data_IF_305438576168
#
_entry.id   IF_305438576168
#
_cell.length_a   1.000
_cell.length_b   1.000
_cell.length_c   1.000
_cell.angle_alpha   90.00
_cell.angle_beta   90.00
_cell.angle_gamma   90.00
#
_symmetry.space_group_name_H-M   'P 1'
#
loop_
_entity.id
_entity.type
_entity.pdbx_description
1 polymer ?
#
# COMPACT_ATOMS: atom_id res chain seq x y z
N UNK A 1 14.47 10.75 -3.05
CA UNK A 1 16.08 10.99 -2.30
C UNK A 1 16.11 9.79 -1.97
N UNK A 2 17.81 9.59 -1.83
CA UNK A 2 18.38 8.13 -1.63
C UNK A 2 19.82 8.41 -0.94
N UNK A 3 19.53 7.38 0.33
CA UNK A 3 21.04 7.41 1.45
C UNK A 3 21.56 5.87 0.59
N UNK A 4 23.00 5.90 0.07
CA UNK A 4 23.77 4.78 -0.28
C UNK A 4 25.08 4.83 0.71
N UNK A 5 25.10 4.44 1.98
CA UNK A 5 25.91 4.00 2.09
C UNK A 5 26.96 2.87 2.07
N UNK A 6 28.31 2.93 1.51
CA UNK A 6 28.69 1.39 1.19
C UNK A 6 29.29 0.60 1.99
N UNK A 7 28.63 -0.80 1.98
CA UNK A 7 29.03 -1.52 3.22
C UNK A 7 27.99 -1.44 4.45
N UNK A 8 27.47 -0.27 4.09
CA UNK A 8 26.14 -0.39 5.31
C UNK A 8 24.59 -0.59 5.04
N UNK A 9 24.35 0.23 3.74
CA UNK A 9 22.79 0.09 3.50
C UNK A 9 22.44 0.97 2.52
N UNK A 10 21.09 0.97 2.24
CA UNK A 10 20.09 2.11 1.46
C UNK A 10 18.99 2.47 1.85
N UNK A 11 18.61 3.54 1.82
CA UNK A 11 17.57 3.94 2.10
C UNK A 11 16.60 4.93 1.17
N UNK A 12 15.63 4.11 -0.16
CA UNK A 12 15.32 4.87 -1.02
C UNK A 12 14.04 5.02 -0.91
N UNK A 13 13.67 6.91 -1.24
CA UNK A 13 12.26 7.10 -1.48
C UNK A 13 11.56 6.52 -2.56
N UNK A 14 10.45 5.84 -2.36
CA UNK A 14 9.55 5.26 -3.24
C UNK A 14 8.15 6.17 -3.40
N UNK A 15 8.24 6.07 -4.97
CA UNK A 15 6.50 7.02 -5.40
C UNK A 15 5.82 5.60 -6.16
N UNK A 16 4.72 5.21 -5.78
CA UNK A 16 3.75 4.01 -6.52
C UNK A 16 2.49 4.58 -6.73
N UNK A 17 2.01 4.29 -8.04
CA UNK A 17 0.69 5.08 -8.40
C UNK A 17 0.04 3.66 -9.25
N UNK A 18 -1.22 3.30 -8.68
CA UNK A 18 -2.10 2.51 -9.34
C UNK A 18 -3.25 2.40 -9.29
N UNK A 19 -4.43 1.33 -9.35
CA UNK A 19 -5.66 1.34 -9.16
C UNK A 19 -5.84 0.15 -7.99
N UNK A 20 -6.48 0.17 -7.36
CA UNK A 20 -6.88 -1.00 -6.52
C UNK A 20 -7.84 -1.99 -7.38
N UNK A 21 -8.11 -3.09 -6.72
CA UNK A 21 -9.00 -4.12 -6.96
C UNK A 21 -9.30 -4.65 -6.09
N UNK A 22 -10.86 -4.81 -5.77
CA UNK A 22 -11.76 -5.69 -4.77
C UNK A 22 -11.95 -6.78 -5.28
N UNK A 23 -11.08 -7.97 -4.57
CA UNK A 23 -11.36 -9.39 -5.37
C UNK A 23 -12.68 -10.69 -4.74
N UNK A 24 -13.13 -9.88 -3.65
CA UNK A 24 -14.68 -9.88 -3.42
C UNK A 24 -15.64 -9.68 -4.35
N UNK A 25 -15.47 -8.52 -5.27
CA UNK A 25 -16.75 -7.98 -6.29
C UNK A 25 -17.15 -7.02 -5.28
N UNK A 26 -17.22 -6.43 -4.53
CA UNK A 26 -18.35 -5.78 -3.87
C UNK A 26 -17.41 -4.43 -4.73
N UNK A 27 -18.67 -2.99 -4.42
CA UNK A 27 -17.80 -1.54 -4.82
C UNK A 27 -16.84 -0.80 -3.79
N UNK A 28 -16.58 -1.57 -2.84
CA UNK A 28 -15.67 -0.38 -1.87
C UNK A 28 -14.16 -1.05 -2.09
N UNK A 29 -13.47 -0.08 -2.15
CA UNK A 29 -12.24 -0.32 -3.03
C UNK A 29 -11.89 -0.70 -3.85
N UNK A 30 -12.84 -1.49 -4.95
CA UNK A 30 -12.94 -1.48 -6.18
C UNK A 30 -12.56 -0.38 -7.31
N UNK A 31 -11.42 -0.75 -8.22
CA UNK A 31 -11.34 0.54 -8.97
C UNK A 31 -10.79 2.49 -8.41
N UNK A 32 -10.47 2.05 -7.26
CA UNK A 32 -10.00 3.32 -7.07
C UNK A 32 -8.18 3.77 -7.68
N UNK A 33 -8.10 5.01 -7.91
CA UNK A 33 -6.68 5.56 -7.65
C UNK A 33 -5.98 5.13 -6.70
N UNK A 34 -4.49 4.75 -6.63
CA UNK A 34 -4.01 4.92 -5.52
C UNK A 34 -2.39 5.72 -5.78
N UNK A 35 -1.99 5.95 -4.61
CA UNK A 35 -0.96 7.16 -5.29
C UNK A 35 0.09 6.97 -3.71
N UNK A 36 1.02 6.26 -3.86
CA UNK A 36 1.95 6.05 -2.34
C UNK A 36 3.05 6.59 -2.39
N UNK A 37 3.68 7.36 -1.36
CA UNK A 37 4.71 7.26 -1.16
C UNK A 37 5.27 6.33 0.12
N UNK A 38 6.52 6.10 -0.11
CA UNK A 38 7.46 4.76 0.61
C UNK A 38 8.89 5.84 0.79
N UNK A 39 9.40 4.46 1.55
CA UNK A 39 10.37 3.91 2.51
C UNK A 39 11.17 2.79 1.99
N UNK A 40 12.06 2.74 1.17
CA UNK A 40 12.41 1.25 1.41
C UNK A 40 14.10 1.32 1.81
N UNK A 41 13.77 0.32 3.03
CA UNK A 41 15.64 0.06 3.47
C UNK A 41 15.58 -1.16 3.70
N UNK A 42 17.56 -0.93 2.85
CA UNK A 42 17.87 -2.44 2.70
C UNK A 42 19.63 -2.18 3.87
N UNK A 43 19.34 -2.68 4.93
CA UNK A 43 20.32 -2.17 5.72
C UNK A 43 20.70 -3.83 6.82
N UNK A 44 22.35 -4.22 6.65
CA UNK A 44 22.34 -5.16 7.28
C UNK A 44 21.58 -6.37 7.05
N UNK A 45 20.23 -7.47 8.01
CA UNK A 45 19.33 -8.24 7.58
C UNK A 45 18.30 -7.22 7.50
N UNK A 46 17.92 -6.13 7.41
CA UNK A 46 16.91 -5.49 7.56
C UNK A 46 16.44 -4.90 6.09
N UNK A 47 15.04 -5.81 5.95
CA UNK A 47 14.75 -4.94 4.36
C UNK A 47 12.95 -5.61 4.98
N UNK A 48 12.51 -3.76 4.57
CA UNK A 48 11.54 -3.78 4.85
C UNK A 48 10.81 -2.41 4.18
N UNK A 49 10.47 -1.85 3.48
CA UNK A 49 9.13 -0.99 3.06
C UNK A 49 7.88 -0.57 3.68
N UNK A 50 8.13 1.10 4.13
CA UNK A 50 6.78 1.66 5.09
C UNK A 50 6.34 3.00 4.57
N UNK A 51 5.38 3.53 4.57
CA UNK A 51 5.21 4.38 3.82
C UNK A 51 3.37 4.70 4.06
N UNK A 52 2.76 5.61 3.06
CA UNK A 52 1.30 5.99 3.02
C UNK A 52 1.20 5.97 1.87
N UNK A 53 -0.51 6.11 1.41
CA UNK A 53 -1.18 5.57 0.47
C UNK A 53 -2.27 6.76 0.38
N UNK A 54 -2.77 7.28 -0.29
CA UNK A 54 -3.96 8.43 -0.75
C UNK A 54 -4.79 7.30 -2.17
N UNK A 55 -6.16 6.86 -1.50
CA UNK A 55 -7.18 6.11 -2.65
C UNK A 55 -7.87 6.67 -2.77
N UNK A 56 -8.49 7.25 -4.29
CA UNK A 56 -9.08 7.96 -4.45
C UNK A 56 -10.46 7.42 -5.36
N UNK A 57 -11.66 7.33 -5.02
CA UNK A 57 -12.48 6.90 -5.72
C UNK A 57 -13.11 7.77 -6.65
N UNK A 58 -14.37 7.17 -8.00
CA UNK A 58 -14.80 7.97 -9.32
C UNK A 58 -15.22 9.41 -8.42
N UNK A 59 -16.12 9.63 -7.35
CA UNK A 59 -16.39 10.83 -6.77
C UNK A 59 -15.13 11.80 -6.52
N UNK A 60 -14.51 11.20 -6.17
CA UNK A 60 -13.08 12.09 -5.64
C UNK A 60 -12.98 12.13 -4.35
N UNK A 61 -13.89 11.30 -3.29
CA UNK A 61 -13.66 10.75 -2.15
C UNK A 61 -12.50 10.11 -2.13
N UNK A 62 -11.70 10.30 -0.73
CA UNK A 62 -10.63 9.64 -0.43
C UNK A 62 -10.23 9.22 0.68
N UNK A 63 -9.73 8.39 0.71
CA UNK A 63 -8.70 7.39 2.07
C UNK A 63 -7.32 7.16 2.03
N UNK A 64 -7.10 7.82 3.63
CA UNK A 64 -5.41 8.06 3.53
C UNK A 64 -5.15 6.68 4.72
N UNK A 65 -4.30 5.63 4.01
CA UNK A 65 -3.57 4.66 4.80
C UNK A 65 -2.10 4.82 4.95
N UNK A 66 -1.70 4.51 5.57
CA UNK A 66 -0.07 4.03 6.13
C UNK A 66 -0.04 2.61 5.96
N UNK A 67 1.05 2.09 5.55
CA UNK A 67 0.86 0.72 5.81
C UNK A 67 2.62 0.42 5.99
N UNK A 68 2.82 -1.01 6.22
CA UNK A 68 4.08 -1.29 6.65
C UNK A 68 4.60 -2.94 6.26
N UNK A 69 5.14 -3.09 6.00
CA UNK A 69 5.76 -4.41 5.18
C UNK A 69 6.31 -5.91 6.57
N UNK A 70 6.75 -5.03 7.83
CA UNK A 70 6.51 -5.88 8.91
C UNK A 70 5.64 -6.17 9.61
N UNK A 71 4.64 -5.50 9.38
CA UNK A 71 3.23 -5.83 10.17
C UNK A 71 2.64 -6.58 9.64
N UNK A 72 2.87 -7.65 9.88
CA UNK A 72 2.09 -9.22 9.35
C UNK A 72 0.75 -9.88 10.28
N UNK A 73 0.02 -10.11 9.58
CA UNK A 73 -1.13 -10.65 10.17
C UNK A 73 -0.81 -11.88 10.35
N UNK A 74 -0.39 -12.88 11.15
CA UNK A 74 0.10 -13.97 11.04
C UNK A 74 -1.32 -14.84 10.95
N UNK A 75 -2.35 -14.96 11.42
CA UNK A 75 -3.89 -15.62 11.24
C UNK A 75 -4.00 -15.63 9.85
N UNK A 76 -3.36 -15.05 8.85
CA UNK A 76 -3.88 -14.72 7.48
C UNK A 76 -2.43 -14.95 6.91
N UNK A 77 -2.20 -16.22 6.45
CA UNK A 77 -0.77 -16.38 6.11
C UNK A 77 -0.33 -15.95 4.62
N UNK A 78 -1.26 -16.31 3.86
CA UNK A 78 -1.59 -15.91 2.00
C UNK A 78 -1.26 -13.73 2.21
N UNK A 79 -1.98 -13.15 3.41
CA UNK A 79 -1.19 -11.67 3.44
C UNK A 79 -0.50 -11.34 3.90
N UNK A 80 1.21 -12.22 3.36
CA UNK A 80 2.42 -12.28 3.73
C UNK A 80 3.45 -10.86 3.95
N UNK A 81 2.80 -10.04 3.14
CA UNK A 81 3.63 -8.77 2.53
C UNK A 81 3.17 -7.33 3.38
N UNK A 82 2.51 -7.09 4.06
CA UNK A 82 2.51 -6.29 5.44
C UNK A 82 0.72 -6.07 5.29
N UNK A 83 0.69 -4.60 6.29
CA UNK A 83 -0.86 -4.30 6.45
C UNK A 83 -1.21 -2.96 6.21
N UNK A 84 -2.05 -2.38 5.62
CA UNK A 84 -2.87 -1.31 5.44
C UNK A 84 -3.04 -1.06 6.41
N UNK A 85 -2.81 0.12 7.19
CA UNK A 85 -4.13 0.89 8.14
C UNK A 85 -4.68 2.33 7.81
N UNK A 86 -6.29 2.48 7.94
CA UNK A 86 -6.89 3.47 7.14
C UNK A 86 -6.83 4.12 8.83
N UNK A 87 -6.29 5.32 8.33
CA UNK A 87 -6.41 6.78 9.04
C UNK A 87 -7.22 7.77 9.17
N UNK A 88 -8.08 7.95 8.18
CA UNK A 88 -8.98 8.41 7.65
C UNK A 88 -9.63 8.27 6.11
N UNK A 89 -10.44 9.19 6.03
CA UNK A 89 -11.08 9.61 4.80
C UNK A 89 -12.04 10.98 4.70
N UNK A 90 -12.13 11.54 3.57
CA UNK A 90 -12.91 12.34 2.98
C UNK A 90 -14.23 12.08 2.50
N UNK A 91 -15.49 12.85 2.70
CA UNK A 91 -17.03 12.86 1.88
C UNK A 91 -17.39 11.84 2.50
N UNK A 92 -18.00 10.61 1.88
CA UNK A 92 -18.80 9.26 2.23
C UNK A 92 -17.59 8.64 2.62
N UNK A 93 -16.02 8.78 3.10
CA UNK A 93 -15.27 7.98 3.88
C UNK A 93 -15.07 8.81 5.16
N UNK A 94 -16.00 10.19 5.54
CA UNK A 94 -15.50 10.59 6.83
C UNK A 94 -15.59 9.55 8.27
N UNK A 95 -14.99 9.43 8.67
CA UNK A 95 -14.33 8.36 9.80
C UNK A 95 -14.12 6.94 9.77
N UNK A 96 -14.00 7.08 8.52
CA UNK A 96 -13.46 5.58 8.31
C UNK A 96 -12.17 5.42 9.16
N UNK A 97 -12.44 3.77 9.38
CA UNK A 97 -10.88 3.52 10.26
C UNK A 97 -10.99 1.62 9.83
N UNK A 98 -9.95 1.40 9.96
CA UNK A 98 -9.37 -0.26 9.36
C UNK A 98 -8.54 -0.55 9.39
N UNK A 99 -8.00 -1.86 9.05
CA UNK A 99 -6.83 -2.79 8.83
C UNK A 99 -6.99 -3.95 7.92
N UNK A 100 -5.81 -3.92 7.09
CA UNK A 100 -6.35 -4.61 5.55
C UNK A 100 -4.94 -5.21 5.55
N UNK A 101 -4.58 -6.50 6.01
CA UNK A 101 -3.26 -7.59 5.37
C UNK A 101 -3.53 -7.48 3.93
N UNK A 102 -2.34 -7.62 3.15
CA UNK A 102 -2.08 -7.74 2.05
C UNK A 102 -0.87 -8.68 1.21
N UNK A 103 -1.24 -9.03 -0.09
CA UNK A 103 -0.06 -10.29 -0.40
C UNK A 103 0.55 -8.85 -1.29
N UNK A 104 2.00 -9.63 -1.76
CA UNK A 104 2.46 -9.00 -2.81
C UNK A 104 2.39 -10.14 -4.31
N UNK A 105 1.17 -9.20 -4.87
CA UNK A 105 1.74 -10.15 -6.38
C UNK A 105 2.18 -8.70 -7.93
N UNK A 106 3.53 -9.08 -7.62
CA UNK A 106 4.60 -8.93 -8.44
C UNK A 106 3.43 -8.66 -10.00
N UNK A 107 3.36 -7.40 -10.23
CA UNK A 107 3.05 -7.28 -11.80
C UNK A 107 4.16 -7.24 -12.53
N UNK A 108 4.37 -7.29 -14.14
CA UNK A 108 5.02 -7.12 -14.86
C UNK A 108 5.07 -5.66 -14.33
N UNK A 109 6.71 -5.36 -14.54
CA UNK A 109 7.24 -3.44 -14.46
C UNK A 109 6.54 -2.85 -15.90
N UNK A 110 5.36 -1.88 -15.32
CA UNK A 110 4.99 -1.29 -16.87
C UNK A 110 5.91 -0.45 -17.57
N UNK A 111 5.96 -0.74 -18.81
CA UNK A 111 6.43 -0.24 -20.04
C UNK A 111 6.49 1.18 -19.83
N UNK A 112 7.78 2.29 -19.61
CA UNK A 112 7.44 3.77 -19.56
C UNK A 112 8.97 4.13 -18.97
N UNK A 113 9.38 5.28 -19.08
CA UNK A 113 10.22 5.85 -17.92
C UNK A 113 9.44 6.33 -16.80
N UNK A 114 10.42 5.97 -15.67
CA UNK A 114 10.38 6.07 -14.71
C UNK A 114 10.32 4.59 -13.08
N UNK A 115 10.35 3.65 -13.77
CA UNK A 115 10.52 2.48 -13.30
C UNK A 115 9.84 2.22 -12.28
N UNK A 116 7.99 2.55 -12.33
CA UNK A 116 7.08 2.23 -11.51
C UNK A 116 6.70 0.92 -11.19
N UNK A 117 6.88 0.42 -10.57
CA UNK A 117 5.91 -1.24 -10.27
C UNK A 117 4.56 -1.17 -10.25
N UNK A 118 4.20 -1.78 -10.72
CA UNK A 118 2.54 -2.23 -10.73
C UNK A 118 2.76 -3.46 -9.30
N UNK A 119 1.46 -3.27 -8.39
CA UNK A 119 1.67 -4.32 -7.57
C UNK A 119 -0.45 -4.06 -7.46
N UNK A 120 -0.33 -5.46 -7.99
CA UNK A 120 -1.76 -6.54 -7.80
C UNK A 120 -1.77 -6.50 -6.05
N UNK A 121 -2.83 -5.99 -5.35
CA UNK A 121 -2.39 -5.99 -3.47
C UNK A 121 -3.59 -6.62 -3.36
N UNK A 122 -3.97 -8.00 -3.38
CA UNK A 122 -5.32 -8.71 -2.99
C UNK A 122 -5.43 -8.24 -1.91
N UNK A 123 -6.66 -7.66 -0.90
CA UNK A 123 -6.66 -7.32 0.56
C UNK A 123 -7.35 -7.80 1.06
N UNK A 124 -7.69 -8.53 2.36
CA UNK A 124 -8.68 -9.18 3.19
C UNK A 124 -8.85 -8.04 4.29
N UNK A 125 -9.86 -7.12 3.92
CA UNK A 125 -10.39 -5.61 4.44
C UNK A 125 -11.02 -5.87 5.51
N UNK A 126 -10.73 -5.55 6.34
CA UNK A 126 -12.12 -5.49 8.08
C UNK A 126 -12.23 -3.84 8.39
N UNK A 127 -12.82 -3.22 8.16
CA UNK A 127 -12.98 -1.42 8.06
C UNK A 127 -14.81 -1.18 8.47
N UNK A 128 -14.50 -0.20 9.48
CA UNK A 128 -15.79 0.31 9.76
C UNK A 128 -16.01 2.08 9.84
N UNK A 129 -17.26 2.61 9.71
CA UNK A 129 -17.16 3.85 9.80
C UNK A 129 -17.95 4.27 11.04
N UNK A 130 -17.23 5.01 11.55
CA UNK A 130 -18.04 6.04 12.55
C UNK A 130 -18.68 7.32 12.95
#
# INVERSE_FOLDING_TARGET
MNIDIAGLGTATSLEAVGTTQNMKGEKMFDKMSAQCTALSIASGDKKYIDGACVLADADGDKIFSTFDTRDLDKSQPEMGCGTHVITGGSGKYKGITGREPFACLAMPVLAGPGGYTAMDIPHNTVWEIK
#
